data_IF_252257025703
#
_entry.id   IF_252257025703
#
_cell.length_a   1.000
_cell.length_b   1.000
_cell.length_c   1.000
_cell.angle_alpha   90.00
_cell.angle_beta   90.00
_cell.angle_gamma   90.00
#
_symmetry.space_group_name_H-M   'P 1'
#
loop_
_entity.id
_entity.type
_entity.pdbx_description
1 polymer ?
#
# COMPACT_ATOMS: atom_id res chain seq x y z
N UNK A 1 21.60 -24.68 -13.22
CA UNK A 1 20.66 -25.54 -13.50
C UNK A 1 20.23 -26.10 -12.96
N UNK A 2 20.32 -26.58 -11.86
CA UNK A 2 19.49 -27.13 -10.62
C UNK A 2 18.11 -26.82 -9.90
N UNK A 3 17.97 -25.44 -9.96
CA UNK A 3 16.80 -25.07 -8.95
C UNK A 3 16.05 -24.19 -10.28
N UNK A 4 16.01 -24.88 -11.43
CA UNK A 4 14.76 -24.73 -12.29
C UNK A 4 13.85 -26.30 -12.52
N UNK A 5 14.61 -26.93 -12.17
CA UNK A 5 13.57 -28.54 -12.14
C UNK A 5 12.89 -28.40 -10.98
N UNK A 6 13.36 -27.59 -9.94
CA UNK A 6 12.28 -27.69 -8.91
C UNK A 6 11.00 -26.90 -8.98
N UNK A 7 10.76 -26.17 -9.73
CA UNK A 7 9.88 -25.02 -10.40
C UNK A 7 8.48 -26.04 -11.01
N UNK A 8 8.58 -26.34 -12.11
CA UNK A 8 7.78 -27.49 -12.78
C UNK A 8 7.25 -28.62 -11.70
N UNK A 9 8.14 -29.15 -10.97
CA UNK A 9 7.52 -30.47 -10.33
C UNK A 9 6.26 -29.89 -9.14
N UNK A 10 6.60 -29.01 -8.56
CA UNK A 10 5.33 -27.97 -7.80
C UNK A 10 4.25 -26.81 -8.26
N UNK A 11 4.53 -26.86 -9.78
CA UNK A 11 3.44 -25.72 -10.40
C UNK A 11 2.50 -27.12 -10.13
N UNK A 12 2.41 -28.25 -10.35
CA UNK A 12 1.54 -29.51 -10.12
C UNK A 12 0.97 -29.95 -9.04
N UNK A 13 1.15 -29.50 -7.96
CA UNK A 13 0.51 -29.48 -6.44
C UNK A 13 0.01 -28.24 -5.99
N UNK A 14 -1.33 -28.59 -5.72
CA UNK A 14 -2.51 -27.62 -5.25
C UNK A 14 -1.38 -26.58 -4.12
N UNK A 15 -1.15 -25.58 -3.98
CA UNK A 15 -0.74 -24.94 -2.74
C UNK A 15 -1.22 -24.93 -1.81
N UNK A 16 -2.85 -25.26 -1.81
CA UNK A 16 -3.44 -25.48 -0.38
C UNK A 16 -3.29 -26.86 0.19
N UNK A 17 -2.39 -28.13 -0.93
CA UNK A 17 -2.29 -29.09 -0.13
C UNK A 17 -1.00 -29.54 0.65
N UNK A 18 -0.23 -28.24 1.22
CA UNK A 18 0.90 -28.17 1.87
C UNK A 18 0.24 -27.68 3.11
N UNK A 19 0.67 -28.60 3.96
CA UNK A 19 0.39 -27.94 5.53
C UNK A 19 1.57 -26.89 5.86
N UNK A 20 0.83 -26.06 6.41
CA UNK A 20 1.07 -24.38 6.61
C UNK A 20 2.30 -24.33 7.73
N UNK A 21 2.64 -25.83 8.47
CA UNK A 21 4.24 -25.74 9.18
C UNK A 21 4.87 -26.02 8.57
N UNK A 22 5.04 -27.06 7.30
CA UNK A 22 5.60 -27.35 6.48
C UNK A 22 6.13 -26.10 5.50
N UNK A 23 5.44 -25.39 5.33
CA UNK A 23 5.38 -23.77 4.16
C UNK A 23 6.18 -23.45 5.39
N UNK A 24 6.03 -23.03 6.06
CA UNK A 24 6.94 -22.07 6.98
C UNK A 24 8.40 -22.39 7.26
N UNK A 25 8.28 -23.58 7.76
CA UNK A 25 9.86 -24.21 7.62
C UNK A 25 10.60 -24.09 6.77
N UNK A 26 9.76 -24.63 5.56
CA UNK A 26 10.92 -24.17 4.30
C UNK A 26 11.07 -22.56 3.94
N UNK A 27 10.04 -21.62 4.58
CA UNK A 27 10.79 -20.42 4.00
C UNK A 27 11.36 -20.04 5.53
N UNK A 28 11.82 -20.69 6.22
CA UNK A 28 12.56 -19.90 7.49
C UNK A 28 13.97 -19.29 6.94
N UNK A 29 13.86 -18.55 6.49
CA UNK A 29 15.67 -17.94 6.15
C UNK A 29 16.04 -17.18 7.47
N UNK A 30 16.90 -17.80 8.40
CA UNK A 30 17.27 -17.28 9.63
C UNK A 30 18.06 -16.15 9.43
N UNK A 31 18.97 -15.63 8.07
CA UNK A 31 19.73 -14.92 7.91
C UNK A 31 19.33 -13.87 7.24
N UNK A 32 18.36 -13.46 6.34
CA UNK A 32 17.65 -12.33 5.42
C UNK A 32 16.78 -11.48 5.50
N UNK A 33 16.18 -11.71 6.98
CA UNK A 33 15.07 -10.96 8.12
C UNK A 33 15.45 -9.85 8.52
N UNK A 34 16.91 -10.31 9.28
CA UNK A 34 17.54 -9.82 10.24
C UNK A 34 18.26 -8.14 9.48
N UNK A 35 18.30 -8.04 8.47
CA UNK A 35 19.07 -7.10 7.38
C UNK A 35 18.22 -5.96 6.84
N UNK A 36 17.48 -5.77 7.58
CA UNK A 36 16.78 -4.60 6.91
C UNK A 36 18.10 -3.12 6.34
N UNK A 37 17.98 -2.83 5.41
CA UNK A 37 18.90 -2.04 5.26
C UNK A 37 17.73 -0.88 3.93
N UNK A 38 18.12 0.39 4.46
CA UNK A 38 16.93 1.22 4.06
C UNK A 38 17.41 1.33 2.51
N UNK A 39 18.54 1.15 1.97
CA UNK A 39 19.06 0.85 0.59
C UNK A 39 18.30 -0.19 -0.26
N UNK A 40 17.38 -1.58 0.30
CA UNK A 40 16.95 -2.78 0.16
C UNK A 40 15.42 -1.66 -0.12
N UNK A 41 15.03 -1.06 0.81
CA UNK A 41 13.40 -0.83 1.03
C UNK A 41 12.90 0.16 -0.25
N UNK A 42 13.74 1.34 -0.80
CA UNK A 42 13.32 2.01 -1.78
C UNK A 42 14.59 2.42 -2.60
N UNK A 43 14.99 1.42 -3.09
CA UNK A 43 15.97 1.98 -4.71
C UNK A 43 15.38 3.32 -4.96
N UNK A 44 13.94 3.51 -5.52
CA UNK A 44 13.79 4.33 -6.35
C UNK A 44 13.70 5.50 -5.68
N UNK A 45 13.39 5.52 -4.38
CA UNK A 45 12.90 6.55 -3.55
C UNK A 45 14.69 7.28 -3.27
N UNK A 46 15.79 6.51 -3.13
CA UNK A 46 17.18 7.11 -3.71
C UNK A 46 17.42 7.87 -4.50
N UNK A 47 17.16 7.04 -5.79
CA UNK A 47 16.79 7.64 -6.95
C UNK A 47 16.41 9.02 -7.12
N UNK A 48 15.16 9.20 -6.54
CA UNK A 48 14.15 10.55 -7.10
C UNK A 48 14.43 11.26 -6.27
N UNK A 49 15.04 10.93 -5.11
CA UNK A 49 15.79 12.24 -4.09
C UNK A 49 17.11 12.40 -4.65
N UNK A 50 17.96 12.09 -5.08
CA UNK A 50 19.07 12.15 -5.79
C UNK A 50 18.62 12.85 -7.65
N UNK A 51 17.71 12.59 -8.16
CA UNK A 51 17.01 13.76 -8.87
C UNK A 51 16.36 14.68 -8.72
N UNK A 52 15.63 15.01 -7.59
CA UNK A 52 15.20 15.86 -7.06
C UNK A 52 16.20 16.84 -6.46
N UNK A 53 16.75 16.95 -5.70
CA UNK A 53 17.82 17.51 -4.80
C UNK A 53 18.78 17.89 -6.10
N UNK A 54 19.04 17.51 -7.27
CA UNK A 54 19.69 17.92 -7.94
C UNK A 54 18.65 18.90 -9.27
N UNK A 55 17.29 19.42 -9.05
CA UNK A 55 16.53 19.90 -9.57
C UNK A 55 16.51 21.48 -8.84
N UNK A 56 16.33 20.99 -7.39
CA UNK A 56 16.49 22.05 -6.36
C UNK A 56 17.94 23.02 -6.28
N UNK A 57 18.74 22.26 -6.27
CA UNK A 57 20.02 22.74 -6.50
C UNK A 57 20.52 23.76 -7.53
N UNK A 58 19.93 23.25 -9.05
CA UNK A 58 19.84 23.83 -10.33
C UNK A 58 19.37 24.96 -10.65
N UNK A 59 17.84 25.19 -10.05
CA UNK A 59 16.84 25.55 -10.21
C UNK A 59 17.39 27.61 -9.45
N UNK A 60 17.85 27.32 -8.32
CA UNK A 60 18.22 28.40 -7.65
C UNK A 60 16.90 29.61 -7.68
N UNK A 61 16.27 29.17 -7.99
CA UNK A 61 14.63 30.21 -7.75
C UNK A 61 13.88 28.66 -6.89
N UNK A 62 13.00 29.65 -6.05
CA UNK A 62 12.00 28.61 -5.26
C UNK A 62 10.90 27.55 -6.32
N UNK A 63 11.03 26.65 -6.60
CA UNK A 63 10.02 25.49 -6.53
C UNK A 63 9.07 25.49 -6.01
N UNK A 64 7.70 26.04 -6.49
CA UNK A 64 6.54 25.69 -6.32
C UNK A 64 6.18 24.01 -6.50
N UNK A 65 5.88 23.48 -5.32
CA UNK A 65 4.83 21.88 -5.36
C UNK A 65 3.59 22.07 -4.22
N UNK A 66 3.20 20.78 -4.97
CA UNK A 66 1.50 20.49 -4.26
C UNK A 66 2.13 19.56 -3.25
N UNK A 67 2.06 19.44 -1.50
CA UNK A 67 2.53 18.41 -1.12
C UNK A 67 1.43 17.16 -1.14
N UNK A 68 2.37 15.82 -0.99
CA UNK A 68 1.89 14.98 -1.27
C UNK A 68 0.65 13.82 -0.59
N UNK A 69 0.62 14.94 0.52
CA UNK A 69 -0.70 14.54 1.42
C UNK A 69 -1.43 15.67 1.67
N UNK A 70 -2.45 14.99 2.35
CA UNK A 70 -3.56 16.46 2.93
C UNK A 70 -2.28 17.59 3.62
N UNK A 71 -2.98 18.82 3.53
CA UNK A 71 -2.41 19.43 4.27
C UNK A 71 -2.03 19.66 5.75
N UNK A 72 -0.92 19.93 6.40
CA UNK A 72 -0.38 19.47 7.31
C UNK A 72 0.20 18.06 7.49
N UNK A 73 -0.20 17.17 6.34
CA UNK A 73 0.40 15.86 6.95
C UNK A 73 1.89 15.67 5.83
N UNK A 74 2.71 14.94 6.54
CA UNK A 74 4.01 14.88 6.05
C UNK A 74 4.08 13.36 5.40
N UNK A 75 3.35 12.60 5.74
CA UNK A 75 3.49 10.73 5.38
C UNK A 75 2.08 10.38 5.18
N UNK A 76 1.47 9.26 4.98
CA UNK A 76 0.73 8.65 5.33
C UNK A 76 0.36 6.88 5.79
N UNK A 77 -0.77 6.68 6.54
CA UNK A 77 -0.76 5.01 6.93
C UNK A 77 -2.20 4.19 6.34
N UNK A 78 -1.95 3.41 5.65
CA UNK A 78 -3.25 2.56 5.24
C UNK A 78 -2.79 1.21 5.75
N UNK A 79 -3.74 1.12 6.46
CA UNK A 79 -4.16 -0.32 7.63
C UNK A 79 -4.60 -1.40 6.00
N UNK A 80 -4.26 -2.53 6.06
CA UNK A 80 -4.48 -3.51 5.30
C UNK A 80 -4.86 -4.70 5.74
N UNK A 81 -5.70 -5.92 5.81
CA UNK A 81 -6.16 -7.08 6.04
C UNK A 81 -5.93 -8.02 5.16
N UNK A 82 -5.25 -9.10 4.54
CA UNK A 82 -5.31 -9.99 3.25
C UNK A 82 -6.00 -11.21 4.53
N UNK A 83 -7.10 -11.71 4.42
CA UNK A 83 -8.20 -12.75 5.21
C UNK A 83 -7.75 -14.02 4.53
N UNK A 84 -7.24 -15.10 5.33
CA UNK A 84 -6.33 -16.19 4.31
C UNK A 84 -7.66 -16.99 4.55
N UNK A 85 -8.76 -17.55 5.76
CA UNK A 85 -9.34 -18.24 6.45
C UNK A 85 -10.32 -17.59 6.91
N UNK A 86 -11.38 -18.58 7.13
CA UNK A 86 -12.26 -18.71 7.76
C UNK A 86 -12.56 -18.50 9.30
N UNK A 87 -11.44 -19.18 10.02
CA UNK A 87 -11.19 -18.64 11.02
C UNK A 87 -10.33 -16.99 11.59
N UNK A 88 -9.67 -16.93 10.94
CA UNK A 88 -9.41 -15.46 10.39
C UNK A 88 -10.55 -14.36 10.38
N UNK A 89 -11.85 -14.81 10.05
CA UNK A 89 -12.63 -13.58 9.20
C UNK A 89 -13.35 -13.99 10.61
N UNK A 90 -13.80 -14.91 10.77
CA UNK A 90 -14.96 -15.32 12.24
C UNK A 90 -14.27 -14.15 13.43
N UNK A 91 -12.44 -14.79 14.06
CA UNK A 91 -12.56 -14.46 15.61
C UNK A 91 -11.18 -13.44 15.28
N UNK A 92 -10.07 -13.62 14.43
CA UNK A 92 -9.33 -12.98 13.80
C UNK A 92 -9.81 -11.33 13.56
N UNK A 93 -10.61 -10.85 12.53
CA UNK A 93 -10.98 -9.59 11.69
C UNK A 93 -11.89 -8.91 13.38
N UNK A 94 -12.49 -9.85 14.06
CA UNK A 94 -13.06 -8.99 15.01
C UNK A 94 -12.60 -8.30 15.85
N UNK A 95 -11.22 -9.44 16.49
CA UNK A 95 -10.08 -8.39 17.60
C UNK A 95 -9.60 -7.16 17.05
N UNK A 96 -9.07 -7.46 15.57
CA UNK A 96 -8.76 -6.15 14.71
C UNK A 96 -9.48 -4.89 15.04
N UNK A 97 -10.80 -5.28 14.62
CA UNK A 97 -11.51 -4.07 14.29
C UNK A 97 -11.80 -3.59 15.63
N UNK A 98 -11.91 -4.39 17.00
CA UNK A 98 -11.95 -3.63 18.38
C UNK A 98 -10.63 -2.28 18.12
N UNK A 99 -9.39 -2.79 18.07
CA UNK A 99 -8.23 -1.95 18.88
C UNK A 99 -8.11 -0.59 17.72
N UNK A 100 -8.77 -1.40 15.89
CA UNK A 100 -9.35 0.15 15.23
C UNK A 100 -10.00 0.54 15.38
N UNK A 101 -11.37 0.50 16.05
CA UNK A 101 -11.98 1.37 16.55
C UNK A 101 -12.05 2.01 17.74
N UNK A 102 -10.93 1.48 18.78
CA UNK A 102 -10.64 2.47 19.85
C UNK A 102 -9.67 3.63 19.25
N UNK A 103 -8.74 3.19 17.97
CA UNK A 103 -8.36 4.57 17.58
C UNK A 103 -8.63 5.19 16.74
N UNK A 104 -9.83 5.02 15.93
CA UNK A 104 -11.22 5.53 15.21
C UNK A 104 -9.96 5.84 14.14
N UNK A 105 -9.36 4.27 13.73
CA UNK A 105 -8.86 3.73 12.20
C UNK A 105 -9.71 2.60 11.11
N UNK A 106 -9.72 2.88 9.91
CA UNK A 106 -10.86 2.19 9.49
C UNK A 106 -9.50 1.45 8.39
N UNK A 107 -9.42 -0.10 8.17
CA UNK A 107 -8.93 -0.55 7.18
C UNK A 107 -9.53 -0.82 5.94
N UNK A 108 -8.84 -1.37 4.98
CA UNK A 108 -8.84 -2.14 4.15
C UNK A 108 -8.77 -3.81 4.17
N UNK A 109 -10.30 -4.70 3.86
CA UNK A 109 -10.34 -6.02 4.18
C UNK A 109 -10.05 -6.37 2.83
N UNK A 110 -9.15 -7.60 2.36
CA UNK A 110 -9.35 -8.31 1.13
C UNK A 110 -9.50 -9.24 1.48
N UNK A 111 -11.04 -9.88 0.97
CA UNK A 111 -11.46 -11.33 0.91
C UNK A 111 -11.43 -11.81 -0.32
N UNK A 112 -11.19 -13.26 -0.23
CA UNK A 112 -11.27 -14.10 -1.26
C UNK A 112 -12.63 -15.33 -1.26
N UNK A 113 -13.28 -15.23 -2.56
CA UNK A 113 -15.07 -15.22 -2.70
C UNK A 113 -15.21 -17.14 -2.29
N UNK A 114 -14.29 -17.57 -3.06
CA UNK A 114 -14.17 -19.25 -3.19
C UNK A 114 -13.45 -19.90 -2.01
N UNK A 115 -12.89 -19.11 -1.33
CA UNK A 115 -11.95 -20.11 -0.58
C UNK A 115 -12.59 -20.69 0.35
N UNK A 116 -13.57 -20.01 1.61
CA UNK A 116 -14.40 -20.57 2.55
C UNK A 116 -15.64 -19.84 2.05
N UNK A 117 -16.84 -20.24 3.10
CA UNK A 117 -17.93 -19.42 3.06
C UNK A 117 -17.73 -18.17 3.38
N UNK A 118 -18.27 -17.15 3.01
CA UNK A 118 -18.49 -15.50 3.46
C UNK A 118 -19.98 -15.44 3.58
N UNK A 119 -20.28 -15.10 4.60
CA UNK A 119 -21.81 -14.54 4.97
C UNK A 119 -21.79 -13.40 4.78
N UNK A 120 -23.32 -13.00 4.45
CA UNK A 120 -23.45 -11.37 4.23
C UNK A 120 -23.33 -10.50 5.53
N UNK A 121 -23.64 -11.10 6.78
CA UNK A 121 -23.37 -10.45 7.55
C UNK A 121 -22.05 -9.91 8.10
N UNK A 122 -21.12 -11.26 8.17
CA UNK A 122 -19.53 -10.80 8.10
C UNK A 122 -18.83 -9.55 7.27
N UNK A 123 -19.68 -9.98 5.92
CA UNK A 123 -18.91 -8.53 4.79
C UNK A 123 -19.61 -7.27 5.32
N UNK A 124 -20.53 -7.47 5.31
CA UNK A 124 -21.82 -5.64 5.59
C UNK A 124 -20.86 -5.63 7.51
N UNK A 125 -20.38 -6.23 8.19
CA UNK A 125 -19.96 -5.61 9.19
C UNK A 125 -18.06 -5.33 8.99
N UNK A 126 -17.55 -6.00 8.43
CA UNK A 126 -16.33 -5.53 7.91
C UNK A 126 -16.32 -3.96 6.98
N UNK A 127 -17.15 -3.95 5.95
CA UNK A 127 -18.12 -3.17 5.26
C UNK A 127 -18.73 -1.26 6.32
N UNK A 128 -18.83 -1.60 6.82
CA UNK A 128 -19.51 -1.08 8.07
C UNK A 128 -18.00 -0.50 9.13
N UNK A 129 -17.03 -0.92 8.93
CA UNK A 129 -15.98 -0.43 9.63
C UNK A 129 -14.59 -0.29 9.04
N UNK A 130 -14.27 -0.23 7.87
CA UNK A 130 -13.90 0.11 7.01
C UNK A 130 -14.39 -0.32 5.42
N UNK A 131 -13.05 -0.54 4.40
CA UNK A 131 -12.99 -0.92 3.03
C UNK A 131 -13.42 -2.30 2.65
N UNK A 132 -14.14 -2.95 1.88
CA UNK A 132 -13.82 -4.19 1.53
C UNK A 132 -13.20 -4.25 0.32
N UNK A 133 -12.22 -5.24 -0.23
CA UNK A 133 -11.15 -5.38 -1.22
C UNK A 133 -11.19 -6.80 -1.71
N UNK A 134 -11.51 -6.98 -3.33
CA UNK A 134 -10.88 -8.01 -3.97
C UNK A 134 -9.29 -8.76 -3.41
N UNK A 135 -9.94 -10.24 -2.71
CA UNK A 135 -8.79 -10.98 -2.73
C UNK A 135 -8.81 -12.36 -3.51
N UNK A 136 -9.04 -11.95 -5.04
CA UNK A 136 -8.95 -13.34 -6.04
C UNK A 136 -10.37 -14.21 -5.40
N UNK A 137 -10.70 -15.30 -6.11
CA UNK A 137 -11.70 -16.32 -5.93
C UNK A 137 -11.12 -17.35 -4.91
N UNK A 138 -10.19 -18.02 -5.24
CA UNK A 138 -9.30 -19.39 -5.16
C UNK A 138 -8.24 -19.07 -3.92
N UNK A 139 -7.91 -18.19 -4.42
CA UNK A 139 -6.58 -18.17 -4.04
C UNK A 139 -5.19 -19.28 -4.17
N UNK A 140 -5.67 -19.86 -5.31
CA UNK A 140 -4.76 -20.94 -6.09
C UNK A 140 -3.48 -20.84 -6.08
N UNK A 141 -3.07 -19.50 -6.11
CA UNK A 141 -1.91 -19.42 -6.66
C UNK A 141 -1.56 -19.21 -8.24
N UNK A 142 -3.01 -19.65 -9.24
CA UNK A 142 -2.45 -19.78 -10.40
C UNK A 142 -3.49 -18.34 -10.96
N UNK A 143 -3.83 -17.28 -10.40
CA UNK A 143 -4.03 -16.10 -11.18
C UNK A 143 -2.91 -15.69 -12.00
N UNK A 144 -2.12 -15.43 -11.30
CA UNK A 144 -0.74 -14.87 -12.40
C UNK A 144 -0.65 -15.54 -13.63
N UNK A 145 -1.09 -17.04 -13.58
CA UNK A 145 -0.62 -17.97 -14.99
C UNK A 145 -1.40 -18.29 -15.59
N UNK A 146 -2.90 -17.88 -15.57
CA UNK A 146 -4.41 -17.88 -16.42
C UNK A 146 -4.44 -17.06 -17.38
N UNK A 147 -4.84 -17.44 -18.13
CA UNK A 147 -5.19 -16.73 -19.48
C UNK A 147 -5.85 -15.22 -19.39
N UNK A 148 -5.83 -14.58 -19.79
CA UNK A 148 -6.08 -13.09 -19.97
C UNK A 148 -7.91 -13.15 -19.48
N UNK A 149 -8.94 -13.97 -20.50
CA UNK A 149 -10.20 -14.07 -20.54
C UNK A 149 -10.59 -14.79 -19.48
N UNK A 150 -10.00 -15.81 -18.52
CA UNK A 150 -9.83 -16.36 -17.34
C UNK A 150 -9.41 -15.62 -15.71
N UNK A 151 -8.32 -14.64 -16.34
CA UNK A 151 -8.08 -13.70 -15.04
C UNK A 151 -9.51 -12.89 -15.16
N UNK A 152 -9.76 -12.50 -16.08
CA UNK A 152 -10.77 -11.09 -16.23
C UNK A 152 -11.45 -11.56 -15.68
N UNK A 153 -12.70 -12.65 -16.10
CA UNK A 153 -13.83 -13.17 -15.05
C UNK A 153 -13.87 -13.88 -14.08
N UNK A 154 -12.41 -14.06 -13.59
CA UNK A 154 -11.99 -14.17 -11.91
C UNK A 154 -12.29 -13.07 -11.41
N UNK A 155 -11.24 -12.16 -11.17
CA UNK A 155 -11.51 -10.58 -10.78
C UNK A 155 -12.41 -10.36 -10.80
N UNK A 156 -13.36 -10.06 -12.17
CA UNK A 156 -15.08 -9.47 -12.11
C UNK A 156 -15.52 -10.31 -11.18
N UNK A 157 -15.84 -11.45 -11.18
CA UNK A 157 -16.63 -12.41 -10.00
C UNK A 157 -16.12 -12.05 -8.94
N UNK A 158 -14.65 -12.11 -8.38
CA UNK A 158 -15.00 -11.44 -6.97
C UNK A 158 -15.40 -10.61 -6.91
N UNK A 159 -15.02 -9.37 -7.30
CA UNK A 159 -15.41 -8.10 -6.83
C UNK A 159 -17.24 -7.88 -7.30
N UNK A 160 -18.16 -8.45 -7.94
CA UNK A 160 -19.32 -8.45 -8.47
C UNK A 160 -20.06 -9.19 -6.61
N UNK A 161 -19.03 -10.67 -6.23
CA UNK A 161 -19.98 -11.14 -5.19
C UNK A 161 -19.50 -9.98 -3.69
N UNK A 162 -18.54 -10.03 -4.21
CA UNK A 162 -18.44 -9.11 -2.27
C UNK A 162 -19.03 -7.47 -2.40
N UNK A 163 -19.57 -6.95 -3.66
CA UNK A 163 -20.68 -5.82 -3.86
C UNK A 163 -21.62 -6.48 -3.23
N UNK A 164 -22.50 -7.74 -3.83
CA UNK A 164 -23.28 -7.96 -3.55
C UNK A 164 -23.39 -8.37 -1.96
N UNK A 165 -22.59 -8.99 -1.02
CA UNK A 165 -22.58 -9.26 0.44
C UNK A 165 -22.61 -8.42 0.66
N UNK A 166 -21.27 -7.19 0.44
CA UNK A 166 -21.19 -6.39 1.06
C UNK A 166 -22.31 -4.69 0.94
N UNK A 167 -23.01 -4.86 0.24
CA UNK A 167 -23.88 -4.13 -0.46
C UNK A 167 -22.79 -2.51 -0.71
N UNK A 168 -22.22 -2.38 -1.01
CA UNK A 168 -21.03 -1.64 -1.14
C UNK A 168 -19.88 -2.04 -2.53
N UNK A 169 -19.45 -0.65 -3.02
CA UNK A 169 -18.75 -0.43 -4.07
C UNK A 169 -17.14 -1.73 -3.40
N UNK A 170 -16.61 -2.44 -4.18
CA UNK A 170 -15.43 -2.82 -4.48
C UNK A 170 -14.57 -2.11 -5.13
N UNK A 171 -13.36 -1.44 -4.60
CA UNK A 171 -13.06 -0.40 -5.66
C UNK A 171 -11.64 -1.28 -5.97
N UNK A 172 -11.54 -1.47 -4.61
CA UNK A 172 -9.27 -2.36 -4.72
C UNK A 172 -9.25 -4.11 -4.59
N UNK A 173 -8.54 -4.14 -5.17
CA UNK A 173 -8.01 -5.60 -5.05
C UNK A 173 -6.62 -5.57 -4.74
N UNK A 174 -6.31 -7.22 -4.19
CA UNK A 174 -5.31 -6.89 -3.67
C UNK A 174 -5.33 -8.90 -4.10
N UNK A 175 -4.15 -9.52 -5.13
CA UNK A 175 -3.76 -10.69 -5.63
C UNK A 175 -3.23 -11.08 -4.01
N UNK A 176 -3.46 -12.53 -3.71
CA UNK A 176 -2.84 -13.90 -3.35
C UNK A 176 -1.52 -13.87 -3.47
N UNK A 177 -0.62 -14.43 -2.42
CA UNK A 177 0.73 -14.43 -2.90
C UNK A 177 1.34 -13.08 -2.88
N UNK A 178 0.60 -11.80 -3.53
CA UNK A 178 1.31 -10.17 -4.02
C UNK A 178 1.57 -10.85 -5.66
N UNK A 179 1.04 -11.37 -5.72
CA UNK A 179 1.11 -11.73 -7.56
C UNK A 179 0.56 -10.71 -8.38
N UNK A 180 2.11 -10.29 -9.16
CA UNK A 180 1.52 -8.90 -9.97
C UNK A 180 2.13 -8.59 -11.27
N UNK A 181 1.36 -8.28 -12.14
CA UNK A 181 2.49 -8.01 -13.70
C UNK A 181 1.21 -7.13 -14.24
N UNK A 182 1.76 -5.73 -15.31
CA UNK A 182 1.19 -5.37 -16.34
C UNK A 182 -0.02 -5.59 -16.93
N UNK A 183 -0.26 -6.94 -16.93
CA UNK A 183 -1.21 -7.61 -17.67
C UNK A 183 -2.38 -7.56 -16.67
N UNK A 184 -1.66 -8.56 -15.24
CA UNK A 184 -2.66 -8.47 -14.49
C UNK A 184 -3.81 -6.68 -13.98
N UNK A 185 -2.66 -5.96 -13.43
CA UNK A 185 -2.93 -4.38 -13.53
C UNK A 185 -3.86 -4.02 -14.78
N UNK A 186 -3.43 -4.56 -15.97
CA UNK A 186 -4.89 -4.10 -17.14
C UNK A 186 -5.86 -4.79 -17.29
N UNK A 187 -6.03 -6.24 -15.87
CA UNK A 187 -6.79 -6.78 -16.63
C UNK A 187 -8.07 -6.30 -15.33
N UNK A 188 -7.22 -6.01 -14.19
CA UNK A 188 -8.42 -5.19 -13.14
C UNK A 188 -8.29 -3.87 -13.36
N UNK A 189 -8.10 -3.07 -14.23
CA UNK A 189 -8.83 -2.06 -15.06
C UNK A 189 -10.25 -2.01 -15.33
N UNK A 190 -9.80 -3.22 -16.73
CA UNK A 190 -11.00 -4.02 -17.50
C UNK A 190 -12.43 -4.20 -16.26
N UNK A 191 -11.67 -5.58 -15.46
CA UNK A 191 -12.55 -5.19 -14.52
C UNK A 191 -13.38 -4.58 -13.33
N UNK A 192 -12.68 -3.46 -13.67
CA UNK A 192 -13.60 -1.98 -13.39
C UNK A 192 -13.08 -1.96 -11.72
N UNK A 193 -11.23 -2.48 -10.97
CA UNK A 193 -11.28 -1.65 -10.34
C UNK A 193 -10.86 -0.77 -9.88
N UNK A 194 -10.63 0.17 -9.32
CA UNK A 194 -10.26 1.81 -9.00
C UNK A 194 -8.51 1.69 -8.80
N UNK A 195 -8.10 0.89 -7.70
CA UNK A 195 -6.60 0.52 -7.07
C UNK A 195 -6.37 -0.80 -7.41
N UNK A 196 -5.10 -1.19 -7.75
CA UNK A 196 -4.26 -2.39 -7.20
C UNK A 196 -3.39 -2.37 -5.94
N UNK A 197 -2.99 -3.38 -5.02
CA UNK A 197 -1.89 -2.92 -3.94
C UNK A 197 -1.38 -4.45 -3.94
N UNK A 198 -1.37 -4.58 -5.06
CA UNK A 198 -0.10 -6.30 -5.32
C UNK A 198 1.14 -6.36 -5.15
N UNK A 199 1.87 -5.61 -5.25
CA UNK A 199 3.01 -5.26 -5.25
C UNK A 199 3.93 -4.82 -3.99
N UNK A 200 4.54 -5.34 -3.23
CA UNK A 200 5.57 -4.70 -2.94
C UNK A 200 6.60 -3.79 -2.59
N UNK A 201 6.91 -3.03 -2.11
CA UNK A 201 7.77 -2.42 -2.53
C UNK A 201 9.28 -2.73 -2.10
N UNK A 202 9.17 -3.60 -1.38
CA UNK A 202 9.86 -4.76 -0.85
C UNK A 202 9.51 -5.88 0.21
N UNK A 203 10.20 -7.17 -0.33
CA UNK A 203 9.86 -8.17 0.75
C UNK A 203 11.17 -8.89 0.58
N UNK A 204 11.10 -9.32 1.57
CA UNK A 204 12.79 -10.19 2.19
C UNK A 204 12.63 -11.66 1.30
N UNK A 205 11.44 -12.12 1.18
CA UNK A 205 11.48 -13.82 0.42
C UNK A 205 9.84 -13.51 -0.70
N UNK A 206 9.83 -13.08 -1.39
CA UNK A 206 8.96 -13.11 -2.29
C UNK A 206 8.26 -15.03 -2.87
N UNK A 207 7.03 -15.00 -2.40
CA UNK A 207 6.70 -16.17 -2.65
C UNK A 207 6.24 -16.77 -4.62
N UNK A 208 6.39 -15.96 -5.02
CA UNK A 208 7.19 -15.89 -7.04
C UNK A 208 7.63 -16.11 -7.23
N UNK A 209 9.12 -15.48 -6.38
CA UNK A 209 10.30 -15.73 -6.79
C UNK A 209 11.16 -16.13 -5.95
N UNK A 210 10.78 -16.58 -5.14
CA UNK A 210 12.18 -17.27 -3.68
C UNK A 210 13.14 -16.50 -3.85
N UNK A 211 13.35 -15.10 -4.08
CA UNK A 211 14.19 -14.03 -3.54
C UNK A 211 13.61 -13.10 -3.42
N UNK A 212 14.48 -11.94 -2.79
CA UNK A 212 13.69 -10.75 -2.71
C UNK A 212 13.44 -10.08 -4.01
N UNK A 213 12.19 -9.26 -3.28
CA UNK A 213 11.63 -8.49 -4.79
C UNK A 213 10.95 -7.61 -4.50
N UNK A 214 10.79 -6.46 -5.39
CA UNK A 214 10.00 -5.35 -5.47
C UNK A 214 9.80 -4.43 -6.16
N UNK A 215 8.90 -3.67 -5.97
CA UNK A 215 9.32 -1.92 -6.73
C UNK A 215 10.07 -1.06 -6.56
N UNK A 216 10.30 -0.99 -5.14
CA UNK A 216 11.57 -0.18 -4.67
C UNK A 216 10.81 1.14 -4.66
N UNK A 217 9.26 1.47 -4.63
CA UNK A 217 8.80 2.67 -4.44
C UNK A 217 7.88 2.46 -2.82
N UNK A 218 7.99 3.84 -2.04
CA UNK A 218 6.97 3.73 -1.15
C UNK A 218 5.63 4.73 -1.44
N UNK A 219 5.58 4.97 -2.59
CA UNK A 219 4.71 6.07 -2.79
C UNK A 219 3.58 5.21 -3.87
N UNK A 220 2.50 5.95 -3.74
CA UNK A 220 1.45 5.25 -5.00
C UNK A 220 2.08 5.49 -6.36
N UNK A 221 1.59 4.96 -7.48
CA UNK A 221 1.75 5.32 -8.95
C UNK A 221 1.12 5.08 -9.85
N UNK A 222 0.88 5.37 -11.06
CA UNK A 222 -0.28 4.85 -11.96
C UNK A 222 0.62 3.65 -12.85
N UNK A 223 -0.29 2.63 -13.29
CA UNK A 223 0.37 1.73 -14.11
C UNK A 223 -0.72 1.42 -15.39
N UNK A 224 -0.68 1.19 -16.23
CA UNK A 224 -1.78 1.01 -16.76
C UNK A 224 -3.43 1.67 -16.71
N UNK A 225 -3.10 2.93 -15.89
CA UNK A 225 -4.37 3.94 -15.87
C UNK A 225 -5.31 3.07 -14.70
N UNK A 226 -4.32 2.49 -13.43
CA UNK A 226 -5.03 1.96 -12.74
C UNK A 226 -3.86 2.68 -11.68
N UNK A 227 -4.23 2.63 -9.74
CA UNK A 227 -3.44 3.34 -9.12
C UNK A 227 -2.75 2.07 -8.81
N UNK A 228 -1.51 1.96 -8.63
CA UNK A 228 -1.15 0.60 -7.49
C UNK A 228 -0.28 1.58 -6.58
N UNK A 229 -0.84 0.51 -5.20
CA UNK A 229 -0.60 1.38 -3.79
C UNK A 229 0.40 0.12 -3.36
N UNK A 230 1.96 0.37 -3.79
CA UNK A 230 2.78 -0.61 -2.87
C UNK A 230 2.30 -0.83 -1.24
N UNK A 231 2.79 -1.98 -1.26
CA UNK A 231 2.90 -2.89 -0.05
C UNK A 231 4.54 -2.51 0.63
N UNK A 232 4.23 -1.49 1.43
CA UNK A 232 5.36 -0.59 2.06
C UNK A 232 6.41 -0.75 3.00
N UNK A 233 5.07 -1.88 3.71
CA UNK A 233 5.54 -2.38 5.11
C UNK A 233 6.31 -3.63 5.25
N UNK A 234 6.90 -4.14 5.24
CA UNK A 234 7.08 -5.73 5.80
C UNK A 234 5.66 -6.23 6.06
N UNK A 235 5.40 -7.23 5.81
CA UNK A 235 4.27 -8.44 6.06
C UNK A 235 4.06 -8.99 7.39
N UNK A 236 3.48 -9.02 8.68
CA UNK A 236 3.33 -9.75 9.53
C UNK A 236 4.31 -11.43 9.08
N UNK A 237 3.53 -11.99 8.78
CA UNK A 237 3.94 -13.25 7.99
C UNK A 237 5.39 -13.25 7.84
N UNK A 238 5.82 -12.31 6.96
CA UNK A 238 7.29 -12.07 6.91
C UNK A 238 8.24 -11.84 7.89
N UNK A 239 7.63 -11.10 8.76
CA UNK A 239 9.02 -10.95 9.75
C UNK A 239 8.47 -12.10 11.11
N UNK A 240 7.21 -12.53 11.23
CA UNK A 240 7.31 -12.91 12.32
C UNK A 240 7.23 -14.76 11.58
N UNK A 241 6.92 -15.70 10.80
CA UNK A 241 6.82 -16.65 10.10
C UNK A 241 7.79 -16.81 9.56
N UNK A 242 8.12 -16.16 8.53
CA UNK A 242 9.59 -16.18 7.65
C UNK A 242 10.62 -15.92 8.27
N UNK A 243 10.52 -14.54 8.88
CA UNK A 243 11.84 -14.24 9.49
C UNK A 243 12.06 -14.62 11.19
N UNK A 244 11.29 -15.43 12.02
CA UNK A 244 11.10 -15.92 12.89
C UNK A 244 11.15 -15.20 13.97
N UNK A 245 10.45 -13.74 13.91
CA UNK A 245 10.89 -12.57 15.11
C UNK A 245 9.57 -12.87 15.85
N UNK A 246 9.42 -12.30 17.58
CA UNK A 246 8.58 -12.52 18.28
C UNK A 246 7.66 -11.22 17.71
N UNK A 247 6.14 -11.08 18.08
CA UNK A 247 5.43 -10.27 17.81
C UNK A 247 5.79 -8.69 18.44
N UNK A 248 6.40 -8.72 19.60
CA UNK A 248 7.01 -6.95 20.13
C UNK A 248 8.20 -7.14 19.07
N UNK A 249 9.14 -7.83 18.82
CA UNK A 249 10.07 -7.68 17.64
C UNK A 249 9.59 -7.30 16.31
N UNK A 250 8.61 -7.44 16.17
CA UNK A 250 8.19 -7.24 14.76
C UNK A 250 7.31 -6.00 14.69
N UNK A 251 7.10 -5.65 16.07
CA UNK A 251 6.47 -4.39 16.05
C UNK A 251 7.46 -3.10 15.86
N UNK A 252 8.05 -3.84 16.73
CA UNK A 252 9.95 -2.28 16.51
C UNK A 252 10.31 -2.40 15.30
N UNK A 253 10.60 -3.40 14.54
CA UNK A 253 10.70 -3.38 13.13
C UNK A 253 10.20 -2.91 12.28
N UNK A 254 8.66 -2.87 12.34
CA UNK A 254 8.03 -1.71 11.66
C UNK A 254 7.97 -0.77 11.79
N UNK A 255 7.67 -0.53 13.19
CA UNK A 255 8.27 1.12 13.99
C UNK A 255 9.25 2.00 13.58
N UNK A 256 10.32 1.21 13.14
CA UNK A 256 12.08 1.58 12.51
C UNK A 256 11.75 1.60 11.03
N UNK A 257 10.89 0.88 10.07
CA UNK A 257 10.41 1.30 9.02
C UNK A 257 9.73 2.25 8.56
N UNK A 258 8.54 2.24 9.36
CA UNK A 258 7.65 3.57 9.27
C UNK A 258 8.01 4.69 9.20
N UNK A 259 9.25 5.16 10.47
CA UNK A 259 10.16 6.07 10.36
C UNK A 259 10.92 6.32 9.70
N UNK A 260 11.36 5.47 8.49
CA UNK A 260 12.03 6.02 7.16
C UNK A 260 11.22 5.95 6.30
N UNK A 261 10.41 5.65 6.27
CA UNK A 261 8.66 5.72 5.16
C UNK A 261 8.63 7.25 5.48
N UNK A 262 8.42 7.57 6.36
CA UNK A 262 7.52 8.95 7.24
C UNK A 262 9.01 9.99 6.79
N UNK A 263 10.16 10.06 6.72
CA UNK A 263 11.60 10.90 6.68
C UNK A 263 11.45 10.92 4.98
N UNK A 264 10.99 9.67 3.94
CA UNK A 264 10.93 9.66 2.44
C UNK A 264 9.47 10.73 2.30
N UNK A 265 8.79 10.74 3.27
CA UNK A 265 7.40 11.46 2.72
C UNK A 265 6.75 10.69 2.41
N UNK A 266 6.83 9.06 2.45
CA UNK A 266 5.96 7.84 1.63
C UNK A 266 4.52 7.53 2.61
N UNK A 267 3.77 6.62 1.64
CA UNK A 267 2.97 6.10 2.16
C UNK A 267 3.18 4.72 3.39
N UNK A 268 2.96 4.71 4.13
CA UNK A 268 3.51 3.39 4.94
C UNK A 268 2.17 2.21 4.89
N UNK A 269 2.41 1.31 3.99
CA UNK A 269 1.32 0.29 3.72
C UNK A 269 1.39 -1.35 5.05
N UNK A 270 0.27 -0.84 5.43
CA UNK A 270 0.69 -2.06 6.42
C UNK A 270 -0.35 -3.57 6.30
N UNK A 271 0.58 -4.08 5.88
CA UNK A 271 0.02 -5.56 5.82
C UNK A 271 -0.14 -6.42 7.16
N UNK A 272 -1.99 -6.64 7.41
CA UNK A 272 -1.73 -7.80 8.95
C UNK A 272 -2.79 -8.75 8.69
N UNK A 273 -2.64 -9.45 8.52
CA UNK A 273 -3.41 -10.91 8.39
C UNK A 273 -3.64 -11.39 9.54
N UNK A 274 -5.61 -11.31 9.78
CA UNK A 274 -6.37 -11.70 10.76
C UNK A 274 -5.90 -13.38 11.46
N UNK A 275 -5.42 -13.56 10.58
CA UNK A 275 -4.90 -15.49 10.54
C UNK A 275 -3.81 -15.66 11.51
N UNK A 276 -3.34 -14.79 11.80
CA UNK A 276 -1.97 -14.54 12.33
C UNK A 276 -1.92 -14.40 13.37
N UNK A 277 -0.29 -13.98 14.27
CA UNK A 277 -0.33 -13.51 15.71
C UNK A 277 -0.88 -12.05 15.69
N UNK A 278 -1.41 -11.34 15.19
CA UNK A 278 -1.98 -9.57 15.48
C UNK A 278 -3.30 -9.97 15.82
N UNK A 279 -3.54 -11.44 15.02
CA UNK A 279 -5.41 -11.37 15.33
C UNK A 279 -5.91 -12.19 16.51
N UNK A 280 -4.45 -12.88 16.91
CA UNK A 280 -4.38 -13.36 18.54
C UNK A 280 -4.66 -12.67 19.45
N UNK A 281 -5.38 -13.24 20.85
CA UNK A 281 -5.84 -12.34 21.97
C UNK A 281 -3.94 -11.61 22.39
N UNK A 282 -3.16 -12.45 22.13
CA UNK A 282 -1.99 -12.44 22.68
C UNK A 282 -1.12 -11.30 22.20
N UNK A 283 -1.80 -10.88 20.61
CA UNK A 283 -1.07 -9.95 19.60
C UNK A 283 -1.54 -9.17 20.07
N UNK A 284 -2.62 -8.46 20.60
CA UNK A 284 -3.68 -7.51 20.79
C UNK A 284 -2.83 -6.40 20.96
N UNK A 285 -2.08 -6.40 22.29
CA UNK A 285 -1.36 -4.89 22.99
C UNK A 285 -0.40 -4.16 22.04
N UNK A 286 0.18 -5.37 21.20
CA UNK A 286 1.47 -5.10 20.44
C UNK A 286 0.77 -4.47 19.04
N UNK A 287 -0.01 -4.99 18.74
CA UNK A 287 -0.80 -4.37 17.43
C UNK A 287 -1.93 -2.73 17.95
N UNK A 288 -1.88 -2.90 19.26
CA UNK A 288 -2.16 -1.34 19.59
C UNK A 288 -1.46 -0.65 19.88
N UNK A 289 -0.06 -0.98 20.39
CA UNK A 289 0.85 -0.13 20.66
C UNK A 289 1.88 0.23 18.96
N UNK A 290 1.64 -0.42 18.00
CA UNK A 290 1.88 -0.14 16.91
C UNK A 290 1.09 1.03 15.83
N UNK A 291 -0.42 0.67 16.14
CA UNK A 291 -1.29 1.63 15.52
C UNK A 291 -1.30 2.86 16.31
N UNK A 292 -1.50 3.02 17.64
CA UNK A 292 -1.35 4.07 18.77
C UNK A 292 -0.30 5.11 17.94
N UNK A 293 1.20 4.89 18.07
CA UNK A 293 2.27 5.15 17.24
C UNK A 293 1.90 6.39 15.85
N UNK A 294 1.14 5.14 15.32
CA UNK A 294 0.81 6.29 13.99
C UNK A 294 -0.81 7.01 14.03
N UNK A 295 -1.10 6.91 15.21
CA UNK A 295 -2.25 8.19 15.58
C UNK A 295 -2.11 8.95 15.94
N UNK A 296 -1.30 8.83 17.21
CA UNK A 296 -0.56 10.04 18.08
C UNK A 296 0.10 11.05 16.97
N UNK A 297 1.29 10.42 16.03
CA UNK A 297 1.21 11.83 14.60
C UNK A 297 0.86 12.55 14.26
N UNK A 298 0.41 13.90 14.57
CA UNK A 298 -0.46 14.98 13.72
C UNK A 298 -0.15 14.78 12.51
N UNK A 299 1.15 14.50 12.15
CA UNK A 299 1.70 14.66 10.51
C UNK A 299 1.45 13.58 9.80
N UNK A 300 1.06 12.12 10.56
CA UNK A 300 0.21 11.14 9.86
C UNK A 300 -1.10 11.37 9.48
N UNK A 301 -1.20 11.27 7.84
CA UNK A 301 -2.65 11.35 7.05
C UNK A 301 -2.93 9.52 7.35
N UNK A 302 -4.21 9.10 7.95
CA UNK A 302 -4.70 7.61 8.17
C UNK A 302 -5.90 7.56 7.10
N UNK A 303 -5.88 6.69 6.37
CA UNK A 303 -6.46 6.58 5.09
C UNK A 303 -6.85 5.41 5.00
N UNK A 304 -7.65 4.95 4.17
CA UNK A 304 -8.19 3.58 3.65
C UNK A 304 -7.06 3.34 2.18
N UNK A 305 -6.74 2.13 1.84
CA UNK A 305 -6.37 1.98 0.56
C UNK A 305 -7.19 3.11 -0.80
N UNK A 306 -8.46 3.01 -1.11
CA UNK A 306 -9.11 3.48 -1.60
C UNK A 306 -9.25 4.94 -1.74
N UNK A 307 -8.99 5.20 -0.55
CA UNK A 307 -8.96 7.14 -0.27
C UNK A 307 -7.64 7.32 -0.26
N UNK A 308 -6.89 6.76 -0.25
CA UNK A 308 -5.39 6.62 -0.82
C UNK A 308 -5.12 6.86 -2.25
N UNK A 309 -5.84 5.94 -2.91
CA UNK A 309 -5.95 5.94 -4.63
C UNK A 309 -6.58 7.07 -4.85
N UNK A 310 -8.01 7.53 -4.13
CA UNK A 310 -8.49 8.48 -5.59
C UNK A 310 -7.46 9.87 -4.62
N UNK A 311 -7.08 9.99 -4.02
CA UNK A 311 -6.23 11.27 -3.56
C UNK A 311 -5.35 11.32 -4.09
N UNK A 312 -4.63 10.22 -4.63
CA UNK A 312 -3.52 10.26 -5.16
C UNK A 312 -4.08 10.20 -7.12
N UNK A 313 -4.86 10.01 -7.21
CA UNK A 313 -5.74 11.11 -8.22
C UNK A 313 -5.77 12.35 -8.64
N UNK A 314 -6.54 12.86 -7.17
CA UNK A 314 -7.36 14.06 -7.18
C UNK A 314 -6.14 14.83 -7.50
N UNK A 315 -4.42 14.84 -6.48
CA UNK A 315 -3.75 15.56 -6.44
C UNK A 315 -2.67 15.69 -7.84
N UNK A 316 -2.74 14.39 -8.58
CA UNK A 316 -2.31 14.46 -10.01
C UNK A 316 -2.79 15.06 -10.81
N UNK A 317 -4.15 15.40 -10.66
CA UNK A 317 -5.03 15.72 -11.58
C UNK A 317 -4.89 17.23 -11.20
N UNK A 318 -3.88 18.01 -10.35
CA UNK A 318 -3.91 19.52 -9.69
C UNK A 318 -2.33 19.78 -10.12
N UNK A 319 -2.84 21.17 -9.94
CA UNK A 319 -2.02 22.12 -10.77
C UNK A 319 -1.73 23.03 -10.39
N UNK A 320 -0.44 23.81 -10.38
CA UNK A 320 -0.11 25.29 -9.81
C UNK A 320 0.12 26.42 -11.19
N UNK A 321 -1.44 27.39 -11.18
CA UNK A 321 -1.27 28.23 -12.16
C UNK A 321 -0.06 29.11 -12.20
N UNK A 322 -0.18 30.13 -13.47
CA UNK A 322 0.90 31.23 -13.31
C UNK A 322 0.50 32.02 -12.51
N UNK A 323 -0.35 32.09 -11.22
CA UNK A 323 -0.52 33.10 -10.28
C UNK A 323 -0.21 32.44 -9.18
N UNK A 324 0.38 31.13 -9.25
CA UNK A 324 0.85 30.68 -8.02
C UNK A 324 -0.43 29.64 -7.04
N UNK A 325 -1.37 29.88 -7.28
CA UNK A 325 -2.42 29.25 -7.10
C UNK A 325 -2.89 27.62 -7.70
N UNK A 326 -3.13 27.04 -6.70
CA UNK A 326 -3.93 25.34 -7.02
C UNK A 326 -5.26 25.84 -7.66
N UNK A 327 -5.10 24.70 -8.25
CA UNK A 327 -6.69 24.78 -9.67
C UNK A 327 -6.40 22.64 -9.87
N UNK A 328 -7.70 22.61 -9.96
CA UNK A 328 -7.70 21.11 -10.38
C UNK A 328 -8.68 21.04 -11.79
N UNK A 329 -8.21 20.13 -12.40
CA UNK A 329 -8.77 20.00 -13.63
C UNK A 329 -10.23 18.78 -13.85
N UNK A 330 -10.24 18.32 -12.51
CA UNK A 330 -11.90 17.82 -12.51
C UNK A 330 -12.99 18.88 -11.74
N UNK A 331 -13.70 19.13 -12.09
CA UNK A 331 -15.20 19.75 -11.27
C UNK A 331 -15.83 18.79 -10.31
N UNK A 332 -15.61 17.75 -10.15
CA UNK A 332 -16.15 17.27 -9.27
C UNK A 332 -15.42 17.19 -8.01
N UNK A 333 -14.12 17.69 -7.91
CA UNK A 333 -13.11 17.76 -6.50
C UNK A 333 -13.57 18.99 -6.29
N UNK A 334 -13.54 20.34 -6.61
CA UNK A 334 -13.86 21.70 -6.49
C UNK A 334 -13.55 21.92 -4.86
N UNK A 335 -14.45 21.64 -4.03
CA UNK A 335 -14.73 21.36 -2.67
C UNK A 335 -13.95 21.09 -1.82
N UNK A 336 -12.62 20.23 -2.39
CA UNK A 336 -11.34 19.24 -1.61
C UNK A 336 -9.86 20.33 -2.09
N UNK A 337 -10.15 21.47 -2.55
CA UNK A 337 -8.55 22.38 -2.75
C UNK A 337 -8.35 22.73 -1.83
N UNK A 338 -9.10 23.10 -1.00
CA UNK A 338 -8.43 23.81 0.70
C UNK A 338 -7.76 22.16 1.46
N UNK A 339 -7.68 21.23 1.15
CA UNK A 339 -7.19 20.05 1.55
C UNK A 339 -5.62 20.08 0.59
N UNK A 340 -5.22 20.16 -0.35
CA UNK A 340 -4.15 20.08 -1.23
C UNK A 340 -2.75 21.51 -0.35
N UNK A 341 -1.85 21.18 -0.02
CA UNK A 341 -1.21 22.26 0.56
C UNK A 341 -0.15 22.50 -0.96
N UNK A 342 0.16 23.88 -0.66
CA UNK A 342 1.39 24.48 -1.72
C UNK A 342 2.99 24.74 -0.92
N UNK A 343 3.80 24.05 -1.07
CA UNK A 343 4.75 24.09 -0.70
C UNK A 343 6.02 25.10 -1.37
N UNK A 344 7.09 25.59 -0.82
CA UNK A 344 7.80 25.77 -1.46
C UNK A 344 9.56 25.19 -1.47
N UNK A 345 9.83 24.35 -2.42
CA UNK A 345 11.62 24.02 -1.96
C UNK A 345 12.21 25.27 -2.80
N UNK A 346 13.12 25.27 -1.55
CA UNK A 346 13.70 26.53 -1.67
C UNK A 346 15.42 25.89 -1.93
N UNK A 347 15.62 24.80 -1.82
CA UNK A 347 16.61 24.07 -1.95
C UNK A 347 17.39 22.86 -1.62
N UNK A 348 18.09 21.75 -1.37
CA UNK A 348 19.11 21.08 -0.67
C UNK A 348 19.57 21.21 -0.22
N UNK A 349 19.93 20.83 1.46
CA UNK A 349 21.58 20.74 2.10
C UNK A 349 21.53 19.02 2.78
N UNK A 350 21.71 19.19 4.19
CA UNK A 350 22.94 18.31 4.91
C UNK A 350 21.52 17.25 5.69
N UNK A 351 20.29 18.39 5.84
CA UNK A 351 19.10 17.83 6.17
C UNK A 351 18.36 17.84 5.64
N UNK A 352 18.51 17.52 3.99
CA UNK A 352 17.48 17.13 3.63
C UNK A 352 17.12 18.56 2.29
N UNK A 353 15.70 18.19 2.31
CA UNK A 353 14.77 19.48 1.37
C UNK A 353 14.51 20.01 2.31
N UNK A 354 14.77 21.63 2.07
CA UNK A 354 14.40 22.88 2.69
C UNK A 354 12.97 23.65 2.44
N UNK A 355 12.29 23.27 2.72
CA UNK A 355 10.80 23.80 2.61
C UNK A 355 10.00 24.68 3.33
N UNK A 356 9.62 25.85 2.51
CA UNK A 356 9.08 26.73 3.39
C UNK A 356 7.31 26.81 2.87
N UNK A 357 6.78 27.19 3.60
CA UNK A 357 5.29 27.83 3.19
C UNK A 357 5.39 28.75 2.49
N UNK A 358 4.36 29.35 1.64
CA UNK A 358 4.19 30.47 0.60
C UNK A 358 3.65 31.21 1.34
N UNK A 359 5.00 32.63 1.31
CA UNK A 359 4.41 33.86 2.21
C UNK A 359 2.91 34.66 1.36
N UNK A 360 2.08 34.54 2.44
CA UNK A 360 0.57 35.78 2.36
C UNK A 360 -0.36 35.14 1.20
N UNK A 361 -1.28 35.51 0.86
CA UNK A 361 -2.37 35.77 -0.13
C UNK A 361 -1.94 36.33 -0.84
N UNK A 362 -0.08 36.78 -1.59
CA UNK A 362 0.06 37.70 -2.57
C UNK A 362 0.56 36.55 -3.97
N UNK A 363 -0.52 36.59 -4.75
CA UNK A 363 0.46 36.31 -6.08
C UNK A 363 1.84 35.96 -6.21
N UNK A 364 2.53 34.37 -6.17
CA UNK A 364 3.69 34.86 -6.48
C UNK A 364 4.31 35.14 -7.97
N UNK A 365 4.95 36.57 -8.37
CA UNK A 365 5.34 36.44 -9.20
C UNK A 365 6.55 35.18 -10.13
N UNK A 366 5.96 34.13 -10.56
CA UNK A 366 7.02 33.16 -11.05
C UNK A 366 7.66 34.67 -12.33
N UNK A 367 8.94 33.54 -12.06
CA UNK A 367 10.50 34.32 -12.91
C UNK A 367 9.98 34.33 -14.19
N UNK A 368 9.70 35.45 -15.11
CA UNK A 368 9.55 35.87 -16.11
C UNK A 368 10.70 34.70 -17.05
N UNK A 369 10.91 33.40 -17.04
CA UNK A 369 12.10 33.05 -17.56
C UNK A 369 11.44 31.37 -17.98
N UNK A 370 10.46 31.20 -18.67
CA UNK A 370 10.46 29.90 -19.36
C UNK A 370 10.04 30.06 -20.62
N UNK A 371 9.52 31.35 -21.31
CA UNK A 371 9.23 31.27 -22.67
C UNK A 371 9.86 30.30 -23.51
N UNK A 372 9.72 29.11 -23.40
CA UNK A 372 10.16 27.99 -24.41
C UNK A 372 8.83 28.22 -25.31
N UNK A 373 9.33 29.08 -26.53
CA UNK A 373 8.88 29.38 -27.57
C UNK A 373 8.22 27.72 -28.15
N UNK A 374 6.76 27.63 -28.56
CA UNK A 374 6.46 26.54 -29.29
C UNK A 374 6.99 25.71 -29.93
#
# INVERSE_FOLDING_TARGET
>A
MDQLSSFSQWTSYPYRLIPSSIRNRFFKAKRSVTAFREELLGPIEFLRSLFLASLAIASKDPIPIIGFWRRGKSYALAVSHDVETQLGLEDGAGRLIEVEKELGIRSTWNLPTDRYPLSSQLVIALAQNGEVGGHDTKHDGRLFFAGITDKLDRVKRCRERLEFLSRRPVRGFRAPLLQHSRELVETLGKAGYEYDSSMPSWEPLSPTSLKPHGVGTVFPFLISGLVEIPVSMPQDHQLIRVGGLGVAAAVDQLLEVSRWIRKAGGACVLLVHPDYEFGQEEGRDEYLRLLTSFRSDPACDIMTLGEMARWWIYRQESYIDEEGMINTRSDENKNAIGELELELVMGYGLDGFKMEPPIGNSVMEMPKSSRLRS
#
